data_IF_094672463272
#
_entry.id   IF_094672463272
#
_cell.length_a   1.000
_cell.length_b   1.000
_cell.length_c   1.000
_cell.angle_alpha   90.00
_cell.angle_beta   90.00
_cell.angle_gamma   90.00
#
_symmetry.space_group_name_H-M   'P 1'
#
loop_
_entity.id
_entity.type
_entity.pdbx_description
1 polymer ?
#
# COMPACT_ATOMS: atom_id res chain seq x y z
N UNK A 1 48.52 8.11 -50.78
CA UNK A 1 48.77 8.41 -48.99
C UNK A 1 47.29 9.12 -49.18
N UNK A 2 46.00 7.91 -48.90
CA UNK A 2 44.84 8.71 -48.74
C UNK A 2 44.17 8.63 -47.11
N UNK A 3 44.71 9.44 -46.00
CA UNK A 3 43.56 9.39 -44.48
C UNK A 3 42.54 9.81 -44.85
N UNK A 4 41.94 8.07 -44.65
CA UNK A 4 40.47 8.16 -44.08
C UNK A 4 40.19 8.65 -42.86
N UNK A 5 39.67 10.15 -42.63
CA UNK A 5 39.74 10.68 -41.33
C UNK A 5 38.11 9.80 -41.11
N UNK A 6 38.01 9.29 -40.02
CA UNK A 6 36.82 8.39 -39.38
C UNK A 6 36.50 9.52 -38.40
N UNK A 7 35.77 10.32 -38.26
CA UNK A 7 35.08 10.97 -37.52
C UNK A 7 34.35 10.18 -36.29
N UNK A 8 35.23 9.94 -35.21
CA UNK A 8 34.57 8.57 -33.63
C UNK A 8 33.53 9.99 -33.42
N UNK A 9 32.03 9.66 -33.90
CA UNK A 9 31.26 10.60 -32.91
C UNK A 9 31.34 10.34 -31.79
N UNK A 10 31.58 11.36 -30.73
CA UNK A 10 31.54 11.13 -29.10
C UNK A 10 29.77 11.40 -28.91
N UNK A 11 29.70 10.02 -28.60
CA UNK A 11 28.32 9.99 -27.98
C UNK A 11 27.94 10.07 -26.35
N UNK A 12 27.43 10.94 -25.85
CA UNK A 12 26.88 11.36 -25.05
C UNK A 12 26.18 10.31 -24.13
N UNK A 13 26.37 10.05 -23.20
CA UNK A 13 25.35 9.17 -22.30
C UNK A 13 24.23 10.26 -21.41
N UNK A 14 23.08 9.90 -21.87
CA UNK A 14 22.20 10.95 -21.06
C UNK A 14 21.34 9.77 -20.57
N UNK A 15 21.36 9.73 -18.88
CA UNK A 15 20.37 9.31 -17.80
C UNK A 15 19.29 9.90 -18.01
N UNK A 16 18.29 9.45 -18.23
CA UNK A 16 16.92 10.02 -18.36
C UNK A 16 16.28 9.41 -16.88
N UNK A 17 15.45 10.30 -16.19
CA UNK A 17 15.00 9.90 -15.06
C UNK A 17 13.61 10.08 -15.13
N UNK A 18 12.38 9.34 -14.79
CA UNK A 18 10.74 9.71 -14.70
C UNK A 18 10.83 9.08 -13.14
N UNK A 19 10.73 10.33 -12.18
CA UNK A 19 9.57 9.90 -11.21
C UNK A 19 8.16 10.18 -11.08
N UNK A 20 7.84 8.77 -10.69
CA UNK A 20 6.15 9.05 -10.27
C UNK A 20 6.10 9.03 -8.80
N UNK A 21 5.71 10.26 -8.81
CA UNK A 21 5.24 10.55 -7.27
C UNK A 21 4.18 9.74 -6.95
N UNK A 22 4.05 8.65 -6.60
CA UNK A 22 2.36 8.12 -5.87
C UNK A 22 1.95 9.60 -4.75
N UNK A 23 1.20 10.49 -4.66
CA UNK A 23 0.40 10.63 -3.57
C UNK A 23 0.08 9.81 -2.37
N UNK A 24 0.09 9.71 -1.39
CA UNK A 24 -0.43 8.66 -0.28
C UNK A 24 -1.57 8.65 -0.08
N UNK A 25 -2.67 8.37 -1.40
CA UNK A 25 -4.14 8.42 -0.85
C UNK A 25 -4.77 7.85 -2.07
N UNK A 26 -6.16 6.49 -1.94
CA UNK A 26 -6.71 6.64 -0.82
C UNK A 26 -7.12 4.96 -1.03
N UNK A 27 -7.45 4.30 -0.26
CA UNK A 27 -8.89 3.49 -0.23
C UNK A 27 -9.39 2.70 -1.64
N UNK A 28 -8.79 1.28 -1.82
CA UNK A 28 -9.09 0.38 -2.25
C UNK A 28 -10.34 -0.62 -0.90
N UNK A 29 -11.16 0.38 -0.72
CA UNK A 29 -11.94 -0.07 0.63
C UNK A 29 -12.41 -1.64 0.53
N UNK A 30 -11.69 -2.63 1.07
CA UNK A 30 -12.07 -4.15 0.86
C UNK A 30 -12.66 -3.81 2.20
N UNK A 31 -14.34 -3.97 2.55
CA UNK A 31 -15.19 -4.05 3.25
C UNK A 31 -15.33 -5.73 3.05
N UNK A 32 -14.52 -6.22 3.91
CA UNK A 32 -14.90 -7.64 4.36
C UNK A 32 -16.10 -7.46 4.94
N UNK A 33 -17.33 -8.28 4.36
CA UNK A 33 -18.39 -8.22 5.01
C UNK A 33 -18.70 -10.05 5.45
N UNK A 34 -18.24 -10.07 6.91
CA UNK A 34 -19.05 -11.32 7.46
C UNK A 34 -20.17 -11.32 8.05
N UNK A 35 -21.20 -11.78 7.63
CA UNK A 35 -22.36 -12.15 8.26
C UNK A 35 -22.55 -13.34 9.00
N UNK A 36 -22.62 -13.48 10.72
CA UNK A 36 -22.39 -14.87 11.33
C UNK A 36 -23.53 -15.77 10.18
N UNK A 37 -23.42 -16.37 10.42
CA UNK A 37 -24.42 -17.55 10.23
C UNK A 37 -25.38 -17.96 11.50
N UNK A 38 -26.56 -17.38 11.39
CA UNK A 38 -27.77 -17.92 12.63
C UNK A 38 -28.17 -19.10 12.22
N UNK A 39 -27.58 -20.47 13.02
CA UNK A 39 -27.99 -21.62 13.26
C UNK A 39 -28.86 -21.89 14.49
N UNK A 40 -30.21 -21.40 14.08
CA UNK A 40 -31.36 -21.82 14.77
C UNK A 40 -31.19 -23.35 14.82
N UNK A 41 -30.80 -24.02 16.30
CA UNK A 41 -31.41 -25.19 16.70
C UNK A 41 -32.09 -24.68 17.71
N UNK A 42 -33.21 -24.60 18.49
CA UNK A 42 -34.14 -25.01 19.45
C UNK A 42 -33.79 -25.22 20.41
N UNK A 43 -34.88 -24.43 21.32
CA UNK A 43 -36.08 -25.00 22.28
C UNK A 43 -36.07 -23.82 23.84
N UNK A 44 -37.40 -24.06 23.60
CA UNK A 44 -38.15 -23.82 24.49
C UNK A 44 -38.96 -22.30 25.19
N UNK A 45 -39.48 -21.74 24.56
CA UNK A 45 -40.45 -20.19 25.80
C UNK A 45 -41.01 -21.48 26.72
N UNK A 46 -41.09 -20.44 27.88
CA UNK A 46 -42.17 -21.45 28.82
C UNK A 46 -43.50 -19.94 29.18
N UNK A 47 -44.09 -20.49 29.87
CA UNK A 47 -45.01 -19.79 30.43
C UNK A 47 -45.58 -19.81 31.83
N UNK A 48 -45.51 -19.08 32.35
CA UNK A 48 -46.72 -18.55 33.62
C UNK A 48 -47.43 -19.47 34.67
N UNK A 49 -47.20 -19.22 35.74
CA UNK A 49 -47.63 -18.07 36.53
C UNK A 49 -47.77 -18.48 38.55
N UNK A 50 -47.03 -16.96 38.78
CA UNK A 50 -47.71 -16.96 40.39
C UNK A 50 -47.09 -17.33 42.05
N UNK A 51 -47.49 -16.76 42.88
CA UNK A 51 -46.04 -15.69 43.36
C UNK A 51 -45.65 -16.52 45.09
N UNK A 52 -44.61 -15.75 45.33
CA UNK A 52 -44.79 -15.97 46.65
C UNK A 52 -44.16 -14.28 46.65
N UNK A 53 -44.19 -13.37 47.69
CA UNK A 53 -43.88 -12.19 47.71
C UNK A 53 -42.22 -12.30 48.72
N UNK A 54 -41.24 -10.90 48.46
CA UNK A 54 -41.64 -10.38 49.20
C UNK A 54 -39.90 -9.43 48.71
N UNK A 55 -40.08 -8.01 49.33
CA UNK A 55 -39.28 -6.54 49.49
C UNK A 55 -37.64 -6.98 48.72
N UNK A 56 -36.98 -5.98 48.28
CA UNK A 56 -37.60 -4.70 48.55
C UNK A 56 -36.00 -4.25 47.98
N UNK A 57 -36.24 -2.70 46.98
CA UNK A 57 -35.15 -1.90 46.92
C UNK A 57 -33.75 -2.11 46.34
N UNK A 58 -33.94 -1.14 45.18
CA UNK A 58 -33.02 -0.68 44.31
C UNK A 58 -31.75 -0.40 44.86
N UNK A 59 -30.64 -0.80 44.58
CA UNK A 59 -28.70 -0.28 45.22
C UNK A 59 -28.00 0.00 44.19
N UNK A 60 -27.43 0.94 44.26
CA UNK A 60 -26.42 2.03 43.47
C UNK A 60 -25.02 1.55 43.30
N UNK A 61 -24.55 1.71 42.10
CA UNK A 61 -22.96 0.50 41.84
C UNK A 61 -22.03 1.13 42.70
N UNK A 62 -22.41 2.16 43.78
CA UNK A 62 -20.98 2.55 44.67
C UNK A 62 -20.89 1.50 45.87
N UNK A 63 -22.21 0.65 46.27
CA UNK A 63 -22.03 0.41 47.38
C UNK A 63 -22.13 -1.60 47.67
N UNK A 64 -21.83 -1.58 46.06
CA UNK A 64 -21.06 -3.04 45.52
C UNK A 64 -19.63 -3.16 46.49
N UNK A 65 -18.84 -1.99 46.44
CA UNK A 65 -17.53 -2.25 46.63
C UNK A 65 -16.95 -2.21 48.63
N UNK A 66 -18.00 -2.32 49.53
CA UNK A 66 -18.04 -2.55 50.63
C UNK A 66 -18.80 -4.09 51.80
N UNK A 67 -19.23 -4.65 50.21
CA UNK A 67 -19.66 -5.86 50.88
C UNK A 67 -18.20 -6.61 51.12
N UNK A 68 -18.05 -7.42 52.28
CA UNK A 68 -16.60 -8.35 52.52
C UNK A 68 -17.20 -9.58 51.12
N UNK A 69 -16.93 -9.58 50.27
CA UNK A 69 -16.90 -11.17 49.47
C UNK A 69 -15.94 -12.07 50.20
N UNK A 70 -16.41 -13.61 50.20
CA UNK A 70 -16.31 -14.71 50.61
C UNK A 70 -15.53 -14.50 49.72
N UNK A 71 -14.20 -15.17 50.52
CA UNK A 71 -12.75 -15.86 50.44
C UNK A 71 -12.80 -16.68 49.30
N UNK A 72 -14.00 -17.07 48.59
CA UNK A 72 -14.20 -18.15 47.70
C UNK A 72 -14.09 -16.94 46.72
N UNK A 73 -15.18 -15.85 46.75
CA UNK A 73 -15.54 -14.86 45.36
C UNK A 73 -14.23 -14.46 45.14
N UNK A 74 -13.46 -13.64 46.33
CA UNK A 74 -12.12 -12.80 45.63
C UNK A 74 -11.23 -13.71 45.40
N UNK A 75 -10.89 -15.33 45.46
CA UNK A 75 -10.37 -16.16 44.54
C UNK A 75 -10.79 -16.51 43.21
N UNK A 76 -11.98 -16.21 43.18
CA UNK A 76 -12.53 -16.55 41.80
C UNK A 76 -12.17 -15.60 40.99
N UNK A 77 -12.40 -14.36 41.11
CA UNK A 77 -12.53 -13.50 40.86
C UNK A 77 -10.66 -12.94 40.20
N UNK A 78 -9.60 -13.22 41.27
CA UNK A 78 -8.68 -13.01 40.69
C UNK A 78 -7.90 -14.14 39.82
N UNK A 79 -8.97 -14.98 39.61
CA UNK A 79 -8.25 -16.13 38.86
C UNK A 79 -8.70 -15.49 37.74
N UNK A 80 -10.08 -15.29 37.16
CA UNK A 80 -10.67 -14.70 36.14
C UNK A 80 -9.56 -13.33 35.78
N UNK A 81 -9.57 -12.20 36.82
CA UNK A 81 -8.79 -11.73 35.91
C UNK A 81 -7.33 -12.29 35.53
N UNK A 82 -6.22 -13.09 36.26
CA UNK A 82 -5.25 -14.01 35.54
C UNK A 82 -5.23 -14.11 34.28
N UNK A 83 -6.60 -15.10 34.49
CA UNK A 83 -6.70 -16.16 33.15
C UNK A 83 -6.97 -14.96 31.72
N UNK A 84 -7.59 -13.46 32.30
CA UNK A 84 -7.79 -13.09 31.23
C UNK A 84 -6.75 -11.74 31.09
N UNK A 85 -6.14 -11.96 31.40
CA UNK A 85 -4.58 -11.20 31.68
C UNK A 85 -3.79 -11.75 30.46
N UNK A 86 -3.63 -13.46 30.57
CA UNK A 86 -2.68 -14.38 30.35
C UNK A 86 -3.49 -14.35 28.59
N UNK A 87 -5.09 -14.33 28.21
CA UNK A 87 -5.61 -14.68 27.64
C UNK A 87 -4.99 -12.81 26.82
N UNK A 88 -5.21 -12.00 27.12
CA UNK A 88 -4.76 -10.66 26.56
C UNK A 88 -3.26 -10.73 25.93
N UNK A 89 -2.49 -11.02 26.70
CA UNK A 89 -1.07 -11.19 26.17
C UNK A 89 -0.80 -12.41 24.81
N UNK A 90 -1.45 -13.45 25.29
CA UNK A 90 -1.51 -14.58 23.89
C UNK A 90 -1.99 -13.74 22.91
N UNK A 91 -2.96 -12.79 22.59
CA UNK A 91 -3.87 -12.17 21.65
C UNK A 91 -2.74 -10.86 21.31
N UNK A 92 -1.94 -10.57 22.05
CA UNK A 92 -1.04 -9.52 21.81
C UNK A 92 0.11 -9.74 20.90
N UNK A 93 0.67 -11.50 21.37
CA UNK A 93 1.79 -11.82 20.82
C UNK A 93 1.12 -12.15 18.99
N UNK A 94 0.03 -12.67 19.28
CA UNK A 94 -0.88 -13.34 17.78
C UNK A 94 -0.72 -12.33 16.99
N UNK A 95 -1.48 -10.75 17.52
CA UNK A 95 -1.82 -9.57 16.87
C UNK A 95 0.00 -9.19 16.07
N UNK A 96 1.20 -9.26 17.03
CA UNK A 96 2.87 -8.60 16.61
C UNK A 96 3.08 -9.29 15.38
N UNK A 97 3.37 -11.08 15.60
CA UNK A 97 3.79 -11.48 14.42
C UNK A 97 2.49 -11.69 13.27
N UNK A 98 1.47 -11.46 13.33
CA UNK A 98 0.31 -11.80 11.86
C UNK A 98 0.98 -10.00 11.27
N UNK A 99 1.10 -8.59 12.39
CA UNK A 99 1.90 -7.49 11.86
C UNK A 99 2.82 -7.92 10.70
N UNK A 100 3.97 -8.31 11.64
CA UNK A 100 5.60 -8.63 11.29
C UNK A 100 5.21 -9.51 9.55
N UNK A 101 3.95 -10.48 9.96
CA UNK A 101 4.09 -11.00 8.49
C UNK A 101 3.16 -10.24 7.61
N UNK A 102 2.36 -9.73 7.73
CA UNK A 102 2.39 -8.13 7.20
C UNK A 102 2.96 -7.14 6.33
N UNK A 103 3.90 -6.74 6.98
CA UNK A 103 5.02 -5.63 6.73
C UNK A 103 5.18 -6.50 5.60
N UNK A 104 6.41 -7.51 6.48
CA UNK A 104 6.79 -8.78 4.93
C UNK A 104 6.32 -9.32 3.35
N UNK A 105 5.05 -9.57 3.81
CA UNK A 105 3.85 -9.43 2.25
C UNK A 105 3.84 -8.40 1.81
N UNK A 106 3.58 -7.11 2.56
CA UNK A 106 2.98 -6.43 1.43
C UNK A 106 4.52 -5.41 0.96
N UNK A 107 6.14 -5.73 1.95
CA UNK A 107 7.00 -5.62 0.87
C UNK A 107 7.44 -6.20 -0.38
N UNK A 108 6.89 -7.12 -0.02
CA UNK A 108 6.96 -8.24 -1.24
C UNK A 108 6.28 -7.80 -2.77
N UNK A 109 4.90 -7.59 -2.47
CA UNK A 109 3.71 -7.35 -3.25
C UNK A 109 3.88 -6.29 -3.76
N UNK A 110 4.52 -4.62 -3.28
CA UNK A 110 5.42 -3.99 -3.43
C UNK A 110 6.50 -4.14 -4.80
N UNK A 111 7.56 -4.76 -4.22
CA UNK A 111 8.45 -5.10 -5.46
C UNK A 111 8.06 -5.80 -6.44
N UNK A 112 6.34 -6.98 -6.21
CA UNK A 112 5.87 -7.44 -7.79
C UNK A 112 5.34 -6.08 -8.28
N UNK A 113 4.21 -4.85 -7.55
CA UNK A 113 3.70 -4.45 -8.64
C UNK A 113 4.31 -3.37 -9.10
N UNK A 114 5.72 -3.39 -8.97
CA UNK A 114 6.68 -2.55 -9.88
C UNK A 114 7.41 -3.25 -11.01
N UNK A 115 7.07 -4.70 -10.69
CA UNK A 115 8.01 -5.60 -11.93
C UNK A 115 6.80 -5.76 -12.95
N UNK A 116 5.14 -5.52 -12.51
CA UNK A 116 4.51 -5.40 -13.82
C UNK A 116 4.36 -4.09 -14.17
N UNK A 117 4.79 -2.97 -13.98
CA UNK A 117 4.48 -1.63 -14.61
C UNK A 117 5.47 -1.39 -15.48
N UNK A 118 5.10 -1.88 -16.49
CA UNK A 118 5.72 -1.27 -17.91
C UNK A 118 6.08 0.14 -18.38
N UNK A 119 7.39 0.80 -18.41
CA UNK A 119 7.30 2.16 -18.59
C UNK A 119 8.65 2.13 -19.87
N UNK A 120 8.06 2.54 -20.71
CA UNK A 120 9.08 3.02 -21.93
C UNK A 120 8.98 4.79 -22.47
N UNK A 121 10.02 5.15 -22.63
CA UNK A 121 10.57 6.42 -23.31
C UNK A 121 10.28 6.40 -24.95
N UNK A 122 9.57 6.97 -25.60
CA UNK A 122 9.39 7.27 -26.92
C UNK A 122 9.70 8.38 -27.46
N UNK A 123 10.20 8.79 -28.72
CA UNK A 123 10.54 10.01 -28.53
C UNK A 123 11.24 10.50 -30.77
N UNK A 124 11.71 11.34 -30.97
CA UNK A 124 12.09 11.76 -31.75
C UNK A 124 13.72 11.09 -32.16
N UNK A 125 14.33 10.30 -31.45
CA UNK A 125 15.64 10.20 -31.19
C UNK A 125 16.12 8.83 -32.11
N UNK A 126 14.60 7.93 -32.00
CA UNK A 126 14.75 6.89 -33.20
C UNK A 126 13.64 6.63 -33.85
N UNK A 127 12.80 8.27 -34.10
CA UNK A 127 11.86 8.72 -34.85
C UNK A 127 10.18 7.71 -34.69
N UNK A 128 10.25 7.67 -33.18
CA UNK A 128 9.01 6.96 -32.87
C UNK A 128 8.59 6.05 -32.92
N UNK A 129 9.30 5.14 -33.17
CA UNK A 129 9.71 3.57 -33.83
C UNK A 129 9.15 2.60 -32.68
N UNK A 130 10.16 2.75 -31.88
CA UNK A 130 10.71 1.60 -30.45
C UNK A 130 11.08 1.93 -29.05
N UNK A 131 11.21 3.23 -29.17
CA UNK A 131 11.10 3.39 -27.51
C UNK A 131 12.63 2.87 -26.58
N UNK A 132 12.52 3.07 -25.79
CA UNK A 132 13.45 2.39 -24.76
C UNK A 132 12.72 2.07 -23.59
N UNK A 133 13.28 0.89 -23.14
CA UNK A 133 12.38 0.64 -21.58
C UNK A 133 13.11 1.39 -20.45
N UNK A 134 12.66 1.59 -19.50
CA UNK A 134 13.06 2.43 -17.93
C UNK A 134 13.19 1.20 -17.38
N UNK A 135 14.28 0.52 -16.55
CA UNK A 135 14.46 0.15 -15.43
C UNK A 135 13.60 0.40 -14.13
N UNK A 136 13.32 -0.03 -13.37
CA UNK A 136 12.67 0.54 -11.88
C UNK A 136 13.64 0.92 -10.99
N UNK A 137 13.99 1.27 -10.06
CA UNK A 137 14.92 1.68 -8.59
C UNK A 137 13.91 2.03 -7.43
N UNK A 138 13.69 0.80 -6.67
CA UNK A 138 13.21 1.11 -5.72
C UNK A 138 13.69 2.32 -4.12
N UNK A 139 13.61 2.83 -4.06
CA UNK A 139 14.43 3.98 -3.34
C UNK A 139 14.08 4.01 -2.14
N UNK A 140 12.83 3.04 -1.28
CA UNK A 140 11.91 2.71 -0.06
C UNK A 140 10.71 3.84 0.61
N UNK A 141 10.69 4.64 -0.41
CA UNK A 141 9.49 5.55 -0.57
C UNK A 141 8.55 6.02 -1.27
N UNK A 142 9.71 5.81 -2.63
CA UNK A 142 9.27 5.89 -4.26
C UNK A 142 9.74 5.00 -4.95
N UNK A 143 9.52 5.02 -6.23
CA UNK A 143 9.94 3.81 -7.06
C UNK A 143 10.70 4.98 -8.49
N UNK A 144 12.23 5.39 -9.25
CA UNK A 144 12.47 6.09 -9.74
C UNK A 144 12.68 4.75 -11.12
N UNK A 145 11.91 5.50 -12.17
CA UNK A 145 12.20 4.82 -13.13
C UNK A 145 13.21 5.29 -13.95
N UNK A 146 14.41 4.71 -14.62
CA UNK A 146 15.60 5.65 -15.39
C UNK A 146 15.99 4.79 -15.99
N UNK A 147 16.56 4.90 -17.37
CA UNK A 147 17.26 4.64 -18.50
C UNK A 147 18.28 5.60 -19.14
N UNK A 148 19.28 4.86 -19.80
CA UNK A 148 20.54 5.68 -20.30
C UNK A 148 20.23 5.86 -21.67
N UNK A 149 20.30 7.04 -22.31
CA UNK A 149 20.66 6.88 -23.81
C UNK A 149 21.47 7.98 -24.45
N UNK A 150 22.19 6.88 -25.83
CA UNK A 150 23.27 7.37 -26.34
C UNK A 150 22.45 8.58 -26.98
N UNK A 151 22.62 9.61 -26.63
CA UNK A 151 22.42 10.99 -27.98
C UNK A 151 22.93 11.46 -28.09
N UNK A 152 23.08 12.43 -29.28
CA UNK A 152 23.91 13.34 -29.86
C UNK A 152 23.73 14.42 -29.40
N UNK A 153 24.25 15.68 -28.91
CA UNK A 153 23.95 17.19 -28.98
C UNK A 153 22.65 17.57 -29.54
N UNK A 154 21.94 18.31 -29.22
CA UNK A 154 20.05 18.57 -30.27
C UNK A 154 19.39 18.69 -29.29
N UNK A 155 17.98 18.87 -29.73
CA UNK A 155 16.33 18.68 -29.10
C UNK A 155 15.78 17.69 -29.90
N UNK A 156 15.12 17.29 -29.25
CA UNK A 156 14.14 15.77 -28.89
C UNK A 156 12.92 15.58 -28.01
N UNK A 157 11.92 15.62 -28.78
CA UNK A 157 10.70 15.24 -28.01
C UNK A 157 10.60 13.79 -27.77
N UNK A 158 10.13 13.85 -26.37
CA UNK A 158 9.99 12.35 -26.00
C UNK A 158 8.71 12.46 -25.43
N UNK A 159 7.69 11.30 -24.95
CA UNK A 159 7.06 10.96 -24.03
C UNK A 159 7.28 9.56 -23.69
N UNK A 160 6.41 9.14 -22.82
CA UNK A 160 6.28 7.95 -22.15
C UNK A 160 4.96 7.51 -22.20
N UNK A 161 5.12 6.07 -22.22
CA UNK A 161 4.63 4.90 -22.22
C UNK A 161 4.09 4.35 -21.26
N UNK A 162 3.53 4.71 -20.28
CA UNK A 162 3.31 3.76 -18.90
C UNK A 162 2.02 2.91 -18.91
N UNK A 163 1.86 1.90 -18.94
CA UNK A 163 1.31 0.69 -19.05
C UNK A 163 -0.14 0.73 -20.26
N UNK A 164 0.85 1.10 -21.14
CA UNK A 164 0.22 1.37 -22.42
C UNK A 164 -0.72 2.93 -22.73
N UNK A 165 -0.35 3.35 -21.69
CA UNK A 165 -1.28 5.46 -21.43
C UNK A 165 0.10 5.89 -21.62
N UNK A 166 0.11 7.10 -22.84
CA UNK A 166 0.58 8.08 -22.93
C UNK A 166 0.61 9.58 -21.87
N UNK A 167 1.79 9.68 -21.26
CA UNK A 167 2.40 10.41 -20.11
C UNK A 167 3.43 11.70 -20.34
N UNK A 168 3.21 12.85 -19.89
CA UNK A 168 4.61 13.73 -19.74
C UNK A 168 4.81 13.50 -18.66
N UNK A 169 6.55 14.01 -18.96
CA UNK A 169 6.67 13.86 -17.29
C UNK A 169 6.84 15.71 -16.90
N UNK A 170 6.55 15.86 -15.16
CA UNK A 170 6.44 16.85 -14.79
C UNK A 170 8.04 17.53 -15.51
N UNK A 171 9.06 16.80 -15.42
CA UNK A 171 10.48 17.59 -15.31
C UNK A 171 10.70 17.75 -15.91
N UNK A 172 10.49 17.66 -17.24
CA UNK A 172 10.78 18.13 -18.68
C UNK A 172 9.84 19.53 -18.97
N UNK A 173 10.07 20.23 -19.42
CA UNK A 173 9.22 21.18 -20.51
C UNK A 173 8.43 20.68 -21.49
N UNK A 174 7.61 21.74 -21.81
CA UNK A 174 6.84 20.66 -22.77
C UNK A 174 6.20 21.60 -24.19
N UNK A 175 6.30 20.71 -25.26
CA UNK A 175 5.80 21.57 -26.40
C UNK A 175 5.02 20.67 -27.39
N UNK A 176 4.23 21.58 -28.22
CA UNK A 176 3.19 21.44 -29.25
C UNK A 176 1.20 21.74 -28.21
N UNK A 177 0.61 21.59 -28.59
CA UNK A 177 -0.55 20.80 -28.05
C UNK A 177 -1.75 20.22 -27.80
N UNK A 178 -2.34 19.81 -27.04
CA UNK A 178 -3.58 18.95 -26.86
C UNK A 178 -2.83 17.38 -27.38
N UNK A 179 -3.19 16.50 -27.30
CA UNK A 179 -2.95 15.23 -27.67
C UNK A 179 -1.66 15.33 -28.74
N UNK A 180 -1.13 15.91 -28.98
CA UNK A 180 0.30 16.07 -29.74
C UNK A 180 1.63 16.98 -28.92
N UNK A 181 0.60 16.81 -27.40
CA UNK A 181 2.08 17.27 -26.58
C UNK A 181 3.16 16.40 -26.15
N UNK A 182 4.26 17.25 -26.13
CA UNK A 182 5.37 16.37 -25.85
C UNK A 182 6.18 16.98 -24.33
N UNK A 183 7.08 16.04 -24.29
CA UNK A 183 8.49 16.67 -23.39
C UNK A 183 9.29 17.17 -24.10
N UNK A 184 9.84 18.27 -24.23
CA UNK A 184 11.45 18.76 -24.55
C UNK A 184 13.09 18.43 -23.97
N UNK A 185 13.79 17.37 -24.18
CA UNK A 185 14.62 17.16 -24.25
C UNK A 185 15.85 17.50 -24.96
N UNK A 186 16.87 18.66 -23.86
CA UNK A 186 18.12 19.18 -24.48
C UNK A 186 18.98 18.49 -24.35
N UNK A 187 19.97 17.98 -24.92
CA UNK A 187 21.01 17.30 -25.31
C UNK A 187 21.80 18.61 -25.71
N UNK A 188 22.99 19.22 -24.64
CA UNK A 188 24.23 20.27 -24.93
C UNK A 188 25.41 19.11 -25.43
#
# INVERSE_FOLDING_TARGET
MTLRNSKTGCHRLMQLQASIGKHPVSSSSWRAHCTSVNLEESSSTGSEDNPNAEESSQESPEELLSKPLSNSERANLLRKLSEANQQNRFLKRQLHMKEEALVDFKSELAVMELEIQSVQVMGTFDGWSQGESLSPEYTGSYTKFSTTLPLRPGRYEIKFLVDGEWQLSPEFPTVGEGLMQNNLLIVE
#
